data_IF_181303411130
#
_entry.id   IF_181303411130
#
_cell.length_a   1.000
_cell.length_b   1.000
_cell.length_c   1.000
_cell.angle_alpha   90.00
_cell.angle_beta   90.00
_cell.angle_gamma   90.00
#
_symmetry.space_group_name_H-M   'P 1'
#
loop_
_entity.id
_entity.type
_entity.pdbx_description
1 polymer ?
#
# COMPACT_ATOMS: atom_id res chain seq x y z
N UNK A 1 2.52 -23.99 10.47
CA UNK A 1 3.42 -22.71 9.66
C UNK A 1 3.12 -22.40 8.52
N UNK A 2 2.83 -21.16 8.13
CA UNK A 2 1.48 -20.44 7.02
C UNK A 2 3.02 -20.31 5.82
N UNK A 3 3.38 -21.22 4.91
CA UNK A 3 4.17 -21.44 3.86
C UNK A 3 3.94 -20.60 2.44
N UNK A 4 2.78 -20.45 2.73
CA UNK A 4 2.27 -19.70 1.08
C UNK A 4 1.55 -18.48 1.25
N UNK A 5 1.72 -17.93 0.66
CA UNK A 5 1.06 -16.53 0.37
C UNK A 5 -0.13 -16.49 0.00
N UNK A 6 -0.96 -15.62 -0.16
CA UNK A 6 -2.31 -15.82 -0.58
C UNK A 6 -2.86 -14.97 -1.49
N UNK A 7 -2.99 -14.81 -2.70
CA UNK A 7 -3.75 -14.21 -3.62
C UNK A 7 -5.02 -14.62 -4.17
N UNK A 8 -6.04 -14.07 -3.82
CA UNK A 8 -7.55 -14.12 -4.53
C UNK A 8 -7.67 -14.42 -6.02
N UNK A 9 -8.34 -15.33 -6.21
CA UNK A 9 -8.73 -15.57 -8.04
C UNK A 9 -9.47 -14.65 -8.28
N UNK A 10 -10.18 -14.29 -7.68
CA UNK A 10 -11.57 -13.16 -8.25
C UNK A 10 -10.97 -11.65 -8.65
N UNK A 11 -9.31 -11.74 -8.73
CA UNK A 11 -8.69 -9.81 -9.42
C UNK A 11 -7.76 -10.56 -10.33
N UNK A 12 -7.55 -9.37 -11.22
CA UNK A 12 -6.95 -9.45 -11.88
C UNK A 12 -6.29 -7.99 -12.56
N UNK A 13 -4.51 -8.45 -12.44
CA UNK A 13 -4.47 -6.68 -13.23
C UNK A 13 -4.28 -7.06 -14.62
N UNK A 14 -5.31 -5.83 -15.12
CA UNK A 14 -5.61 -5.02 -16.58
C UNK A 14 -4.74 -4.02 -16.73
N UNK A 15 -4.60 -3.84 -17.85
CA UNK A 15 -4.09 -2.29 -18.80
C UNK A 15 -5.31 -1.19 -18.62
N UNK A 16 -5.39 -0.20 -18.02
CA UNK A 16 -5.98 0.99 -18.61
C UNK A 16 -5.34 1.92 -18.38
N UNK A 17 -5.43 2.11 -19.83
CA UNK A 17 -4.71 3.06 -20.40
C UNK A 17 -3.65 3.14 -20.60
N UNK A 18 -2.96 4.06 -19.69
CA UNK A 18 -1.19 4.25 -19.36
C UNK A 18 -0.46 3.21 -18.50
N UNK A 19 -1.48 2.82 -17.51
CA UNK A 19 -1.28 2.22 -16.20
C UNK A 19 -2.06 0.94 -16.43
N UNK A 20 -1.12 -0.16 -15.31
CA UNK A 20 -2.23 -1.12 -14.77
C UNK A 20 -3.12 -1.16 -13.40
N UNK A 21 -3.97 -1.86 -13.30
CA UNK A 21 -5.08 -1.62 -12.31
C UNK A 21 -5.36 -2.80 -11.85
N UNK A 22 -5.79 -3.22 -10.71
CA UNK A 22 -6.46 -4.74 -10.43
C UNK A 22 -7.79 -4.57 -9.95
N UNK A 23 -8.08 -5.18 -10.76
CA UNK A 23 -10.23 -5.05 -11.35
C UNK A 23 -10.68 -7.16 -10.52
N UNK A 24 -11.42 -6.49 -10.38
CA UNK A 24 -12.46 -7.68 -9.57
C UNK A 24 -13.40 -8.57 -10.64
N UNK A 25 -13.03 -9.33 -11.19
CA UNK A 25 -13.22 -10.85 -11.71
C UNK A 25 -14.97 -11.37 -11.27
N UNK A 26 -14.84 -11.19 -9.52
CA UNK A 26 -16.14 -11.91 -9.64
C UNK A 26 -16.54 -10.86 -8.19
N UNK A 27 -17.84 -11.17 -7.50
CA UNK A 27 -18.09 -10.27 -6.48
C UNK A 27 -16.93 -10.83 -5.14
N UNK A 28 -16.90 -9.59 -4.44
CA UNK A 28 -15.87 -9.96 -3.53
C UNK A 28 -16.89 -9.12 -2.12
N UNK A 29 -17.07 -9.85 -0.69
CA UNK A 29 -17.39 -9.41 0.17
C UNK A 29 -17.19 -8.28 1.05
N UNK A 30 -17.36 -7.75 1.67
CA UNK A 30 -17.26 -7.15 2.69
C UNK A 30 -15.69 -8.05 3.69
N UNK A 31 -14.93 -7.59 4.30
CA UNK A 31 -13.92 -8.38 5.00
C UNK A 31 -13.18 -9.31 4.51
N UNK A 32 -13.70 -10.02 3.08
CA UNK A 32 -13.12 -10.61 2.23
C UNK A 32 -10.98 -10.21 2.34
N UNK A 33 -10.71 -11.56 2.71
CA UNK A 33 -9.16 -11.39 1.67
C UNK A 33 -9.08 -11.20 0.88
N UNK A 34 -8.54 -10.64 0.32
CA UNK A 34 -7.91 -10.49 -1.26
C UNK A 34 -6.37 -10.70 -2.02
N UNK A 35 -5.62 -9.98 -0.83
CA UNK A 35 -4.24 -10.59 -0.57
C UNK A 35 -3.41 -10.80 0.66
N UNK A 36 -2.70 -11.84 0.44
CA UNK A 36 -1.18 -11.08 1.61
C UNK A 36 -0.43 -11.68 1.01
N UNK A 37 0.52 -10.34 0.49
CA UNK A 37 1.32 -9.73 0.28
C UNK A 37 2.92 -9.90 0.96
N UNK A 38 4.06 -10.36 0.16
CA UNK A 38 5.52 -10.13 0.92
C UNK A 38 5.56 -8.96 1.25
N UNK A 39 6.61 -8.38 1.62
CA UNK A 39 6.95 -6.87 2.04
C UNK A 39 8.64 -6.89 1.74
N UNK A 40 9.30 -5.51 1.48
CA UNK A 40 10.28 -5.58 1.50
C UNK A 40 10.78 -4.28 2.30
N UNK A 41 11.49 -4.29 3.20
CA UNK A 41 11.97 -3.05 4.05
C UNK A 41 13.57 -2.52 3.41
N UNK A 42 13.56 -1.47 2.82
CA UNK A 42 14.45 -1.03 2.17
C UNK A 42 15.61 -0.76 3.68
N UNK A 43 16.68 -1.06 3.14
CA UNK A 43 18.13 -1.15 3.58
C UNK A 43 17.89 0.50 4.50
N UNK A 44 17.93 1.78 3.60
CA UNK A 44 17.96 2.83 3.64
C UNK A 44 16.37 3.48 4.19
N UNK A 45 15.81 3.47 5.81
CA UNK A 45 14.91 3.93 5.83
C UNK A 45 14.23 4.92 5.45
N UNK A 46 14.64 5.77 4.77
CA UNK A 46 14.56 7.54 4.57
C UNK A 46 13.85 7.70 3.39
N UNK A 47 12.17 7.87 3.25
CA UNK A 47 11.85 8.32 1.95
C UNK A 47 12.81 9.02 0.82
N UNK A 48 13.34 10.25 1.20
CA UNK A 48 13.88 11.26 0.88
C UNK A 48 15.21 10.50 0.09
N UNK A 49 15.89 9.37 0.39
CA UNK A 49 16.80 8.57 -0.13
C UNK A 49 16.04 7.47 -1.43
N UNK A 50 14.94 7.45 -1.42
CA UNK A 50 14.01 6.14 -2.22
C UNK A 50 14.08 6.58 -3.35
N UNK A 51 14.36 5.85 -4.96
CA UNK A 51 13.78 6.08 -6.30
C UNK A 51 12.90 7.06 -6.09
N UNK A 52 12.44 7.97 -6.90
CA UNK A 52 11.37 8.89 -7.12
C UNK A 52 9.89 7.97 -7.39
N UNK A 53 10.37 7.56 -8.59
CA UNK A 53 9.46 6.85 -9.38
C UNK A 53 8.80 5.60 -8.11
N UNK A 54 9.99 4.52 -7.71
CA UNK A 54 9.43 3.50 -6.68
C UNK A 54 8.67 4.37 -5.75
N UNK A 55 8.82 5.07 -4.98
CA UNK A 55 8.30 5.60 -3.63
C UNK A 55 7.02 6.21 -3.68
N UNK A 56 6.58 6.21 -4.72
CA UNK A 56 5.17 7.10 -5.37
C UNK A 56 4.53 5.70 -4.90
N UNK A 57 4.67 4.44 -4.91
CA UNK A 57 4.06 3.00 -4.60
C UNK A 57 3.93 2.67 -3.82
N UNK A 58 5.36 3.06 -2.84
CA UNK A 58 5.35 2.36 -1.70
C UNK A 58 4.55 2.84 -1.14
N UNK A 59 4.74 2.03 0.69
CA UNK A 59 3.80 2.39 1.57
C UNK A 59 4.34 2.96 3.08
N UNK A 60 3.34 3.58 4.25
CA UNK A 60 4.02 3.86 4.84
C UNK A 60 4.30 2.33 6.17
N UNK A 61 5.29 2.35 6.83
CA UNK A 61 5.55 1.16 7.94
C UNK A 61 4.91 2.03 9.05
N UNK A 62 4.64 1.00 10.01
CA UNK A 62 3.49 1.36 11.13
C UNK A 62 4.84 2.17 12.20
N UNK A 63 6.16 2.14 12.13
CA UNK A 63 6.59 2.70 12.80
C UNK A 63 7.15 4.07 12.43
N UNK A 64 7.87 4.85 13.33
CA UNK A 64 8.80 5.81 12.98
C UNK A 64 9.62 5.99 12.81
N UNK A 65 10.54 6.88 12.18
CA UNK A 65 11.93 6.42 11.21
C UNK A 65 12.22 6.99 12.72
N UNK A 66 14.07 6.73 12.78
CA UNK A 66 15.13 6.54 13.84
C UNK A 66 14.82 8.74 14.34
N UNK A 67 15.21 9.15 13.51
CA UNK A 67 15.18 10.70 13.07
C UNK A 67 13.96 11.25 13.00
N UNK A 68 12.59 10.98 13.20
CA UNK A 68 11.17 10.92 13.15
C UNK A 68 11.50 12.95 13.76
N UNK A 69 12.24 12.83 15.32
CA UNK A 69 11.87 14.13 15.84
C UNK A 69 12.36 15.17 14.94
N UNK A 70 14.07 15.20 14.55
CA UNK A 70 14.26 15.68 13.71
C UNK A 70 13.69 16.17 12.38
N UNK A 71 12.95 15.27 11.74
CA UNK A 71 12.63 15.35 11.06
C UNK A 71 11.00 15.96 10.99
N UNK A 72 10.38 15.77 12.02
CA UNK A 72 9.28 16.83 12.42
C UNK A 72 9.66 18.12 12.66
N UNK A 73 11.11 18.74 13.14
CA UNK A 73 11.10 19.92 13.41
C UNK A 73 11.20 20.99 12.07
N UNK A 74 11.92 20.21 11.18
CA UNK A 74 11.85 20.59 10.08
C UNK A 74 10.73 21.00 9.37
N UNK A 75 9.72 20.06 9.46
CA UNK A 75 8.93 20.57 9.31
C UNK A 75 7.57 21.20 10.25
N UNK A 76 8.02 21.67 11.06
CA UNK A 76 7.66 22.88 11.73
C UNK A 76 6.41 22.27 12.68
N UNK A 77 7.70 21.20 13.19
CA UNK A 77 6.47 20.72 14.48
C UNK A 77 5.25 19.41 13.81
N UNK A 78 4.87 19.35 12.42
CA UNK A 78 4.04 18.19 12.26
C UNK A 78 4.39 17.12 12.16
N UNK A 79 3.67 15.85 12.30
CA UNK A 79 4.39 14.57 12.29
C UNK A 79 3.85 14.45 10.49
N UNK A 80 4.50 14.62 10.04
CA UNK A 80 4.08 13.87 8.60
C UNK A 80 4.14 12.77 8.00
N UNK A 81 3.73 11.75 6.93
CA UNK A 81 4.10 10.82 7.08
C UNK A 81 5.11 9.75 6.55
N UNK A 82 6.18 11.04 6.20
CA UNK A 82 7.40 10.86 5.78
C UNK A 82 8.13 10.82 6.41
N UNK A 83 7.52 10.66 8.11
CA UNK A 83 8.23 10.35 9.51
C UNK A 83 8.32 8.98 10.02
N UNK A 84 7.82 7.85 8.96
CA UNK A 84 7.74 7.03 8.92
C UNK A 84 8.49 6.62 7.83
N UNK A 85 8.76 4.65 7.62
CA UNK A 85 9.91 4.33 7.25
C UNK A 85 8.53 3.84 5.79
N UNK A 86 9.19 4.24 4.66
CA UNK A 86 9.24 3.32 3.20
C UNK A 86 9.00 2.00 3.34
N UNK A 87 7.76 1.16 2.74
CA UNK A 87 7.86 -0.24 2.88
C UNK A 87 7.79 -0.49 1.33
N UNK A 88 7.85 -1.89 0.34
CA UNK A 88 7.46 -2.28 -0.66
C UNK A 88 6.77 -2.87 -0.48
N UNK A 89 5.38 -3.46 -1.33
CA UNK A 89 4.49 -4.43 -1.31
C UNK A 89 4.70 -5.00 -2.11
N UNK A 90 5.19 -6.20 -2.69
CA UNK A 90 5.38 -7.30 -3.86
C UNK A 90 3.78 -7.68 -3.87
N UNK A 91 4.27 -8.76 -4.92
CA UNK A 91 2.48 -9.31 -5.61
C UNK A 91 2.11 -8.60 -6.18
N UNK A 92 0.63 -7.42 -6.07
CA UNK A 92 -0.15 -7.43 -6.58
C UNK A 92 0.02 -5.37 -5.92
N UNK A 93 0.26 -5.41 -4.56
CA UNK A 93 0.57 -4.49 -3.39
C UNK A 93 0.59 -3.17 -4.52
N UNK A 94 1.65 -3.24 -5.03
CA UNK A 94 1.89 -1.95 -5.58
C UNK A 94 1.28 -1.61 -6.87
N UNK A 95 0.62 -2.59 -6.96
CA UNK A 95 -0.23 -2.41 -8.41
C UNK A 95 -1.49 -1.49 -8.38
N UNK A 96 -1.66 -2.11 -7.16
CA UNK A 96 -3.37 -1.40 -6.79
C UNK A 96 -3.40 0.46 -6.94
N UNK A 97 -4.20 0.75 -7.44
CA UNK A 97 -4.74 1.79 -7.39
C UNK A 97 -5.17 2.99 -6.50
N UNK A 98 -4.96 4.22 -6.07
CA UNK A 98 -4.98 4.97 -4.81
C UNK A 98 -5.80 5.94 -5.53
N UNK A 99 -6.98 6.14 -4.15
CA UNK A 99 -7.63 6.62 -4.21
C UNK A 99 -8.35 7.05 -2.85
N UNK A 100 -8.98 8.26 -2.38
CA UNK A 100 -9.39 8.76 -1.75
C UNK A 100 -10.67 7.49 -0.95
N UNK A 101 -11.79 7.19 -1.73
CA UNK A 101 -12.67 6.71 -1.92
C UNK A 101 -11.96 4.70 -2.04
N UNK A 102 -11.07 4.70 -1.48
CA UNK A 102 -10.93 3.18 -1.31
C UNK A 102 -11.49 2.45 -1.07
N UNK A 103 -11.54 1.04 -1.70
CA UNK A 103 -12.13 0.00 -1.38
C UNK A 103 -11.69 -1.11 -0.51
N UNK A 104 -10.40 -1.17 -0.76
CA UNK A 104 -9.64 -2.51 -0.29
C UNK A 104 -8.81 -1.48 1.07
N UNK A 105 -8.37 -2.33 2.10
CA UNK A 105 -7.86 -1.33 3.42
C UNK A 105 -6.57 -2.81 3.30
N UNK A 106 -5.67 -1.88 3.88
CA UNK A 106 -4.42 -2.66 4.41
C UNK A 106 -3.49 -2.65 5.42
N UNK A 107 -3.31 -3.90 5.68
CA UNK A 107 -2.78 -4.10 7.08
C UNK A 107 -1.51 -4.69 7.26
N UNK A 108 -0.45 -4.43 7.59
CA UNK A 108 0.88 -4.88 8.04
C UNK A 108 1.37 -5.61 9.32
N UNK A 109 1.68 -7.05 8.82
CA UNK A 109 1.90 -7.94 9.51
C UNK A 109 3.53 -8.15 9.88
N UNK A 110 4.10 -7.15 11.16
CA UNK A 110 5.79 -7.24 11.19
C UNK A 110 5.56 -8.57 11.87
N UNK A 111 5.11 -9.74 12.02
CA UNK A 111 5.80 -11.09 12.33
C UNK A 111 5.94 -12.02 11.32
N UNK A 112 4.71 -11.57 10.18
CA UNK A 112 4.97 -12.80 9.40
C UNK A 112 5.70 -11.75 7.97
N UNK A 113 5.79 -10.84 8.14
CA UNK A 113 6.58 -9.86 7.19
C UNK A 113 5.86 -9.25 5.94
N UNK A 114 4.25 -9.37 5.86
CA UNK A 114 3.81 -9.76 5.05
C UNK A 114 2.63 -8.13 4.99
N UNK A 115 1.85 -8.08 3.93
CA UNK A 115 1.11 -7.09 4.36
C UNK A 115 -0.34 -7.81 3.42
N UNK A 116 -1.73 -7.19 4.17
CA UNK A 116 -3.19 -8.02 4.12
C UNK A 116 -3.68 -7.25 3.21
N UNK A 117 -4.00 -7.59 2.43
CA UNK A 117 -5.43 -6.57 1.79
C UNK A 117 -6.85 -7.02 2.05
N UNK A 118 -7.84 -6.56 2.41
CA UNK A 118 -9.35 -6.78 2.59
C UNK A 118 -9.86 -5.95 2.07
N UNK A 119 -10.76 -6.69 1.97
CA UNK A 119 -12.27 -5.87 1.47
C UNK A 119 -12.64 -5.11 2.70
N UNK A 120 -12.70 -3.26 1.83
CA UNK A 120 -13.48 -2.31 3.09
C UNK A 120 -14.62 -2.84 3.04
N UNK A 121 -15.27 -2.83 1.57
CA UNK A 121 -16.81 -2.82 1.14
C UNK A 121 -17.03 -4.21 0.30
N UNK A 122 -17.90 -4.72 -0.12
CA UNK A 122 -18.63 -4.86 -1.24
C UNK A 122 -18.31 -4.44 -2.63
N UNK A 123 -17.41 -5.48 -3.46
CA UNK A 123 -16.73 -5.07 -4.41
C UNK A 123 -17.49 -5.88 -5.62
N UNK A 124 -17.92 -5.22 -6.68
CA UNK A 124 -18.17 -5.69 -7.83
C UNK A 124 -17.95 -6.45 -8.73
N UNK A 125 -17.87 -7.22 -9.47
CA UNK A 125 -17.42 -7.59 -10.78
C UNK A 125 -17.48 -6.51 -11.37
N UNK A 126 -16.46 -6.72 -11.92
CA UNK A 126 -15.44 -5.27 -13.51
C UNK A 126 -15.43 -3.79 -12.17
N UNK A 127 -15.35 -3.66 -11.13
CA UNK A 127 -14.95 -2.41 -10.40
C UNK A 127 -13.97 -2.89 -10.47
N UNK A 128 -12.76 -1.73 -9.88
CA UNK A 128 -10.91 -1.74 -10.02
C UNK A 128 -11.06 -1.79 -8.24
N UNK A 129 -10.20 -2.21 -7.79
CA UNK A 129 -9.62 -1.97 -6.58
C UNK A 129 -8.64 -1.25 -6.06
N UNK A 130 -8.89 -0.02 -5.31
CA UNK A 130 -8.11 0.88 -4.65
C UNK A 130 -8.13 0.70 -3.55
N UNK A 131 -6.74 1.33 -3.19
CA UNK A 131 -6.27 1.12 -1.59
C UNK A 131 -6.11 2.61 -1.45
N UNK A 132 -6.12 3.12 -0.05
CA UNK A 132 -5.95 3.92 0.17
C UNK A 132 -4.72 5.34 -0.33
N UNK A 133 -4.91 6.63 -0.38
CA UNK A 133 -3.71 6.91 -1.13
C UNK A 133 -3.79 8.20 -1.33
N UNK A 134 -3.04 9.02 -2.40
CA UNK A 134 -2.87 10.45 -2.20
C UNK A 134 -2.05 11.52 -1.84
N UNK A 135 -2.36 11.01 -0.08
CA UNK A 135 -1.85 11.72 1.00
C UNK A 135 -0.53 12.33 0.76
N UNK A 136 0.43 10.85 0.34
CA UNK A 136 2.02 10.90 0.15
C UNK A 136 2.35 12.05 -1.14
N UNK A 137 1.31 12.19 -2.42
CA UNK A 137 1.03 13.19 -2.84
C UNK A 137 0.68 14.68 -2.75
N UNK A 138 -0.29 14.64 -2.12
CA UNK A 138 -0.71 15.97 -1.63
C UNK A 138 0.49 16.96 -0.77
N UNK A 139 0.88 16.09 0.24
CA UNK A 139 2.05 16.43 1.20
C UNK A 139 3.00 16.77 0.44
N UNK A 140 3.59 16.19 -0.80
CA UNK A 140 4.78 16.78 -1.82
C UNK A 140 4.67 18.81 -2.42
N UNK A 141 2.97 18.33 -2.96
CA UNK A 141 2.83 19.58 -3.71
C UNK A 141 3.28 20.76 -3.01
#
# INVERSE_FOLDING_TARGET
>A
MKNNLFLSTKIKVQKQGDRRGVFCMEDIQKGELIEEAPLILPHDNKWENCDKEIITYAFPWSELREDWKDFCEKEGGILPLHATRPLLVLGYGMVYARSKDHNVDFKVEKKLFTCNFIARCDIKEGEELFVAGGEISKNNE
#
